data_IF_487318038564
#
_entry.id   IF_487318038564
#
_cell.length_a   1.000
_cell.length_b   1.000
_cell.length_c   1.000
_cell.angle_alpha   90.00
_cell.angle_beta   90.00
_cell.angle_gamma   90.00
#
_symmetry.space_group_name_H-M   'P 1'
#
loop_
_entity.id
_entity.type
_entity.pdbx_description
1 polymer ?
#
# COMPACT_ATOMS: atom_id res chain seq x y z
N UNK A 1 -62.04 60.63 35.44
CA UNK A 1 -62.64 59.78 34.33
C UNK A 1 -61.09 58.91 33.79
N UNK A 2 -61.70 57.56 34.66
CA UNK A 2 -62.31 56.53 34.24
C UNK A 2 -62.37 55.57 32.88
N UNK A 3 -61.34 54.53 32.72
CA UNK A 3 -61.56 53.46 32.39
C UNK A 3 -60.32 52.45 32.50
N UNK A 4 -60.36 51.66 33.21
CA UNK A 4 -60.94 50.31 33.33
C UNK A 4 -60.64 50.25 32.29
N UNK A 5 -59.92 48.46 32.29
CA UNK A 5 -60.17 47.08 32.17
C UNK A 5 -59.35 46.17 32.13
N UNK A 6 -59.19 45.20 33.17
CA UNK A 6 -58.38 43.90 33.05
C UNK A 6 -59.06 43.21 31.86
N UNK A 7 -57.68 42.62 31.15
CA UNK A 7 -58.27 40.95 30.67
C UNK A 7 -57.39 39.92 31.12
N UNK A 8 -58.03 39.11 31.61
CA UNK A 8 -57.34 37.98 31.44
C UNK A 8 -58.00 36.87 30.60
N UNK A 9 -56.91 36.05 29.95
CA UNK A 9 -56.74 34.71 29.45
C UNK A 9 -55.23 34.97 28.93
N UNK A 10 -54.57 33.36 29.82
CA UNK A 10 -54.35 31.77 29.70
C UNK A 10 -53.49 31.72 28.76
N UNK A 11 -52.26 30.95 29.26
CA UNK A 11 -51.72 29.81 28.60
C UNK A 11 -50.70 29.98 27.47
N UNK A 12 -49.42 29.45 27.49
CA UNK A 12 -48.30 29.33 26.57
C UNK A 12 -47.03 29.18 27.13
N UNK A 13 -47.12 28.03 28.19
CA UNK A 13 -45.89 26.87 27.76
C UNK A 13 -43.67 27.72 27.62
N UNK A 14 -43.35 27.32 29.41
CA UNK A 14 -42.06 27.64 28.98
C UNK A 14 -41.65 26.23 27.72
N UNK A 15 -40.62 27.15 26.73
CA UNK A 15 -39.42 25.98 26.74
C UNK A 15 -38.05 26.81 26.97
N UNK A 16 -37.39 26.04 27.57
CA UNK A 16 -36.00 26.44 27.46
C UNK A 16 -35.59 25.56 26.82
N UNK A 17 -34.83 26.08 25.61
CA UNK A 17 -34.14 24.74 24.94
C UNK A 17 -32.67 25.18 24.58
N UNK A 18 -32.06 24.59 25.60
CA UNK A 18 -30.38 24.57 25.72
C UNK A 18 -29.97 23.27 25.19
N UNK A 19 -29.49 22.78 24.22
CA UNK A 19 -28.62 21.72 23.72
C UNK A 19 -28.02 21.85 22.53
N UNK A 20 -26.35 22.22 23.33
CA UNK A 20 -25.95 20.46 22.76
C UNK A 20 -24.65 20.92 21.65
N UNK A 21 -23.56 21.65 22.12
CA UNK A 21 -22.37 21.64 20.88
C UNK A 21 -21.72 20.19 20.91
N UNK A 22 -22.13 19.46 20.00
CA UNK A 22 -21.20 18.15 19.72
C UNK A 22 -19.90 18.35 19.01
N UNK A 23 -19.28 18.43 20.22
CA UNK A 23 -18.01 18.12 19.58
C UNK A 23 -17.60 16.81 18.95
N UNK A 24 -16.99 16.56 18.11
CA UNK A 24 -16.48 15.80 17.43
C UNK A 24 -15.23 15.66 17.70
N UNK A 25 -14.53 15.06 18.55
CA UNK A 25 -13.57 14.64 18.56
C UNK A 25 -13.04 12.96 17.82
N UNK A 26 -12.98 13.66 17.09
CA UNK A 26 -12.43 12.55 15.88
C UNK A 26 -10.75 11.90 16.59
N UNK A 27 -11.06 11.12 17.63
CA UNK A 27 -9.72 10.14 17.55
C UNK A 27 -9.53 9.35 16.68
N UNK A 28 -8.43 9.76 16.38
CA UNK A 28 -7.20 9.69 15.05
C UNK A 28 -6.98 8.67 15.90
N UNK A 29 -7.25 7.44 16.32
CA UNK A 29 -6.36 6.51 16.08
C UNK A 29 -5.86 6.08 15.62
N UNK A 30 -4.22 5.99 15.93
CA UNK A 30 -3.16 5.35 14.56
C UNK A 30 -3.70 3.88 14.32
N UNK A 31 -4.07 3.63 13.58
CA UNK A 31 -4.55 2.38 13.34
C UNK A 31 -2.85 1.52 12.90
N UNK A 32 -3.10 0.55 13.29
CA UNK A 32 -1.55 -0.20 13.02
C UNK A 32 -1.35 -0.34 11.41
N UNK A 33 -0.54 0.31 10.62
CA UNK A 33 -0.21 0.28 9.01
C UNK A 33 0.00 -1.47 9.05
N UNK A 34 -0.79 -1.72 8.65
CA UNK A 34 -0.55 -3.02 8.06
C UNK A 34 0.10 -3.74 7.31
N UNK A 35 1.38 -4.58 7.62
CA UNK A 35 2.25 -4.55 6.41
C UNK A 35 1.44 -5.58 5.13
N UNK A 36 1.83 -5.06 4.01
CA UNK A 36 1.09 -5.82 3.01
C UNK A 36 2.67 -7.28 2.92
N UNK A 37 1.71 -8.44 2.60
CA UNK A 37 2.58 -10.02 2.76
C UNK A 37 2.67 -10.10 1.07
N UNK A 38 3.65 -9.79 1.23
CA UNK A 38 4.46 -9.52 -0.72
C UNK A 38 5.00 -11.28 -1.00
N UNK A 39 4.98 -12.27 0.08
CA UNK A 39 5.00 -13.84 -0.58
C UNK A 39 4.04 -14.17 -1.67
N UNK A 40 4.96 -15.45 -2.15
CA UNK A 40 4.08 -15.35 -3.42
C UNK A 40 5.22 -15.20 -4.92
N UNK A 41 4.72 -15.41 -5.69
CA UNK A 41 5.43 -15.28 -7.35
C UNK A 41 4.59 -14.51 -8.00
N UNK A 42 5.48 -13.48 -8.89
CA UNK A 42 5.29 -11.85 -9.45
C UNK A 42 5.67 -12.14 -10.35
N UNK A 43 5.55 -12.04 -11.63
CA UNK A 43 5.90 -12.37 -13.34
C UNK A 43 5.12 -13.71 -14.05
N UNK A 44 5.41 -13.42 -15.45
CA UNK A 44 4.70 -14.64 -16.14
C UNK A 44 5.79 -15.79 -15.96
N UNK A 45 6.06 -16.36 -15.02
CA UNK A 45 6.85 -17.73 -14.93
C UNK A 45 6.78 -19.08 -15.88
N UNK A 46 6.21 -18.70 -16.56
CA UNK A 46 5.68 -19.87 -17.93
C UNK A 46 5.99 -19.15 -19.36
N UNK A 47 6.91 -18.19 -19.68
CA UNK A 47 7.23 -17.18 -20.27
C UNK A 47 8.81 -17.14 -20.25
N UNK A 48 9.48 -17.85 -21.41
CA UNK A 48 11.26 -17.56 -21.31
C UNK A 48 11.39 -16.25 -22.10
N UNK A 49 12.71 -15.65 -20.96
CA UNK A 49 13.13 -14.21 -21.57
C UNK A 49 11.75 -13.39 -20.50
N UNK A 50 11.01 -13.26 -20.27
CA UNK A 50 10.87 -12.52 -18.69
C UNK A 50 10.49 -12.53 -17.73
N UNK A 51 10.76 -11.64 -16.84
CA UNK A 51 11.16 -11.27 -15.60
C UNK A 51 10.22 -11.74 -14.60
N UNK A 52 10.70 -12.28 -13.38
CA UNK A 52 9.87 -13.00 -12.29
C UNK A 52 10.98 -12.64 -10.96
N UNK A 53 10.03 -12.53 -10.06
CA UNK A 53 10.28 -12.74 -8.57
C UNK A 53 9.60 -13.44 -7.24
N UNK A 54 10.28 -14.56 -7.00
CA UNK A 54 9.56 -15.05 -5.77
C UNK A 54 9.76 -15.07 -4.41
N UNK A 55 9.19 -14.46 -3.71
CA UNK A 55 9.10 -13.97 -2.41
C UNK A 55 8.70 -15.53 -1.21
N UNK A 56 9.95 -15.84 -0.66
CA UNK A 56 9.30 -17.55 -0.37
C UNK A 56 8.89 -16.48 1.27
N UNK A 57 8.33 -17.35 2.17
CA UNK A 57 7.92 -17.39 3.65
C UNK A 57 9.65 -17.12 4.74
N UNK A 58 9.41 -16.29 5.74
CA UNK A 58 11.21 -16.49 5.92
C UNK A 58 12.05 -14.91 5.43
N UNK A 59 11.35 -14.18 4.73
CA UNK A 59 12.28 -13.87 3.60
C UNK A 59 13.51 -13.96 2.63
N UNK A 60 13.00 -14.88 2.18
CA UNK A 60 14.04 -15.40 0.70
C UNK A 60 13.20 -15.04 -0.48
N UNK A 61 14.61 -14.24 -1.25
CA UNK A 61 14.23 -14.26 -2.75
C UNK A 61 14.69 -15.03 -3.89
N UNK A 62 13.81 -15.33 -4.49
CA UNK A 62 14.39 -15.62 -5.76
C UNK A 62 13.78 -15.03 -7.24
N UNK A 63 14.57 -15.53 -8.41
CA UNK A 63 14.35 -14.77 -9.64
C UNK A 63 14.81 -15.31 -10.56
N UNK A 64 14.54 -14.45 -12.09
CA UNK A 64 14.87 -14.06 -13.03
C UNK A 64 14.81 -12.80 -13.81
N UNK A 65 15.59 -11.90 -14.17
CA UNK A 65 15.52 -10.60 -15.37
C UNK A 65 14.99 -11.10 -16.18
N UNK A 66 14.89 -12.35 -17.13
CA UNK A 66 14.31 -12.77 -18.23
C UNK A 66 15.53 -13.56 -18.83
N UNK A 67 17.12 -12.91 -18.47
CA UNK A 67 18.19 -13.28 -18.85
C UNK A 67 19.26 -14.56 -17.63
N UNK A 68 19.01 -13.16 -16.63
CA UNK A 68 20.13 -13.31 -14.81
C UNK A 68 19.27 -14.10 -14.26
N UNK A 69 19.92 -14.95 -13.68
CA UNK A 69 19.11 -15.70 -12.01
C UNK A 69 19.35 -14.59 -10.76
N UNK A 70 18.72 -14.21 -10.18
CA UNK A 70 18.49 -13.57 -8.88
C UNK A 70 18.36 -14.58 -7.81
N UNK A 71 18.95 -14.16 -6.53
CA UNK A 71 18.99 -14.94 -5.50
C UNK A 71 19.65 -13.55 -4.02
N UNK A 72 19.04 -14.09 -3.56
CA UNK A 72 19.02 -12.75 -2.00
C UNK A 72 17.56 -12.99 -1.06
N UNK A 73 17.73 -12.04 -0.51
CA UNK A 73 16.57 -11.95 0.79
C UNK A 73 15.68 -10.46 0.56
N UNK A 74 14.66 -10.67 1.25
CA UNK A 74 13.65 -9.36 1.36
C UNK A 74 13.36 -8.79 2.91
N UNK A 75 12.84 -7.87 3.27
CA UNK A 75 11.86 -7.05 4.04
C UNK A 75 10.55 -6.64 3.85
N UNK A 76 10.04 -6.04 4.50
CA UNK A 76 8.46 -5.35 3.86
C UNK A 76 8.03 -4.11 4.95
N UNK A 77 7.92 -3.64 5.14
CA UNK A 77 7.40 -2.28 5.91
C UNK A 77 6.47 -1.78 5.67
N UNK A 78 5.13 -1.82 5.89
CA UNK A 78 3.96 -1.33 5.32
C UNK A 78 3.68 -1.64 3.69
N UNK A 79 3.24 -1.04 2.74
CA UNK A 79 3.77 -2.06 1.12
C UNK A 79 5.07 -1.84 0.92
N UNK A 80 5.89 -1.31 1.33
CA UNK A 80 7.46 -1.44 0.62
C UNK A 80 7.77 -2.75 1.08
N UNK A 81 8.50 -2.91 -0.09
CA UNK A 81 9.66 -4.48 -0.17
C UNK A 81 11.31 -3.71 -0.06
N UNK A 82 11.70 -4.30 0.59
CA UNK A 82 13.50 -3.77 0.56
C UNK A 82 13.98 -5.16 0.29
N UNK A 83 14.76 -5.39 -1.02
CA UNK A 83 15.83 -6.05 -1.49
C UNK A 83 16.79 -6.41 -0.55
N UNK A 84 17.06 -7.31 -0.26
CA UNK A 84 18.61 -7.58 0.74
C UNK A 84 19.67 -8.42 0.24
N UNK A 85 20.81 -7.94 -0.13
CA UNK A 85 21.70 -8.84 -0.59
C UNK A 85 21.95 -9.68 -1.74
N UNK A 86 20.69 -9.26 -2.56
CA UNK A 86 20.44 -9.27 -3.78
C UNK A 86 21.81 -9.88 -4.99
N UNK A 87 21.85 -11.01 -5.14
CA UNK A 87 23.17 -11.47 -6.45
C UNK A 87 22.38 -11.86 -7.32
N UNK A 88 22.82 -11.66 -8.55
CA UNK A 88 22.89 -12.10 -9.93
C UNK A 88 23.56 -12.73 -10.62
N UNK A 89 23.42 -13.44 -11.59
CA UNK A 89 23.99 -13.92 -12.84
C UNK A 89 24.82 -12.77 -13.42
N UNK A 90 25.77 -12.78 -14.82
CA UNK A 90 26.04 -11.71 -15.27
C UNK A 90 26.15 -13.10 -17.00
N UNK A 91 25.14 -13.12 -17.66
CA UNK A 91 24.99 -14.13 -18.95
C UNK A 91 24.42 -12.50 -19.46
N UNK A 92 24.83 -12.58 -21.08
CA UNK A 92 24.62 -12.18 -22.20
C UNK A 92 23.49 -12.71 -22.71
N UNK A 93 22.17 -12.16 -23.01
CA UNK A 93 20.96 -12.97 -23.73
C UNK A 93 20.70 -11.81 -24.56
N UNK A 94 20.49 -12.39 -26.07
CA UNK A 94 20.12 -11.69 -27.12
C UNK A 94 18.15 -11.65 -27.20
N UNK A 95 17.87 -9.95 -27.25
CA UNK A 95 17.07 -10.03 -27.38
C UNK A 95 16.39 -9.64 -26.06
N UNK A 96 16.73 -9.68 -25.01
CA UNK A 96 16.76 -10.00 -23.82
C UNK A 96 16.87 -8.26 -23.06
N UNK A 97 16.04 -7.51 -22.40
CA UNK A 97 16.41 -6.22 -21.63
C UNK A 97 15.99 -6.91 -20.22
N UNK A 98 17.33 -7.42 -19.14
CA UNK A 98 17.58 -7.36 -18.74
C UNK A 98 16.78 -6.19 -17.30
N UNK A 99 16.00 -5.62 -17.17
CA UNK A 99 15.77 -4.49 -16.49
C UNK A 99 15.80 -4.73 -15.04
N UNK A 100 15.59 -5.93 -14.65
CA UNK A 100 14.59 -6.31 -13.16
C UNK A 100 16.74 -6.62 -12.37
N UNK A 101 17.75 -6.53 -13.06
CA UNK A 101 18.65 -6.75 -12.47
C UNK A 101 19.00 -5.48 -11.64
N UNK A 102 18.44 -4.15 -11.95
CA UNK A 102 18.78 -3.03 -11.20
C UNK A 102 17.62 -3.52 -10.20
N UNK A 103 16.97 -4.14 -9.81
CA UNK A 103 15.61 -4.01 -8.28
C UNK A 103 16.87 -3.22 -6.96
N UNK A 104 15.86 -1.98 -6.08
CA UNK A 104 16.68 -1.70 -4.85
C UNK A 104 15.40 -1.77 -3.78
N UNK A 105 14.15 -1.62 -4.08
CA UNK A 105 12.91 -1.96 -3.72
C UNK A 105 11.98 -1.84 -4.70
N UNK A 106 10.60 -2.52 -3.95
CA UNK A 106 9.62 -2.78 -4.71
C UNK A 106 8.10 -2.07 -3.71
N UNK A 107 6.86 -1.32 -4.12
CA UNK A 107 5.71 -1.33 -3.67
C UNK A 107 4.58 -2.27 -3.97
N UNK A 108 3.76 -2.68 -3.29
CA UNK A 108 2.57 -3.76 -3.82
C UNK A 108 1.80 -2.93 -3.05
N UNK A 109 0.94 -3.01 -4.58
CA UNK A 109 -0.50 -2.22 -4.69
C UNK A 109 -1.70 -3.84 -4.94
N UNK A 110 -2.26 -4.74 -4.33
CA UNK A 110 -3.28 -5.37 -4.82
C UNK A 110 -1.80 -6.43 -5.72
N UNK A 111 -2.36 -6.72 -6.63
CA UNK A 111 -2.06 -7.70 -7.39
C UNK A 111 -0.51 -7.31 -8.13
N UNK A 112 -0.11 -5.94 -7.81
CA UNK A 112 1.10 -5.57 -8.91
C UNK A 112 2.05 -5.09 -7.89
N UNK A 113 3.64 -5.37 -8.27
CA UNK A 113 4.66 -5.16 -7.20
C UNK A 113 5.01 -4.24 -8.64
N UNK A 114 5.39 -2.77 -7.96
CA UNK A 114 5.96 -1.88 -9.20
C UNK A 114 7.24 -1.57 -8.19
N UNK A 115 8.40 -2.03 -9.05
CA UNK A 115 10.32 -2.12 -8.81
C UNK A 115 10.41 -0.88 -9.02
N UNK A 116 11.58 -0.58 -8.29
CA UNK A 116 12.38 0.43 -8.34
C UNK A 116 13.77 0.67 -8.20
N UNK A 117 14.69 1.54 -8.74
CA UNK A 117 16.02 1.05 -8.61
C UNK A 117 16.89 1.77 -7.79
N UNK A 118 18.10 1.90 -7.59
CA UNK A 118 18.68 2.34 -6.25
C UNK A 118 18.59 3.67 -6.17
N UNK A 119 18.12 4.50 -7.49
CA UNK A 119 17.69 5.89 -7.25
C UNK A 119 16.51 6.24 -7.03
N UNK A 120 15.64 5.19 -6.83
CA UNK A 120 14.29 5.65 -6.73
C UNK A 120 13.59 5.69 -8.17
N UNK A 121 13.82 5.39 -8.68
CA UNK A 121 13.33 5.71 -10.26
C UNK A 121 12.19 4.44 -10.73
N UNK A 122 11.19 4.26 -11.26
CA UNK A 122 10.62 3.08 -11.09
C UNK A 122 10.91 2.76 -12.65
N UNK A 123 11.41 1.52 -12.47
CA UNK A 123 12.07 0.23 -13.56
C UNK A 123 10.99 -0.54 -14.10
N UNK A 124 9.50 -1.02 -14.05
CA UNK A 124 9.15 -1.52 -14.11
C UNK A 124 7.92 -2.40 -13.04
N UNK A 125 6.90 -3.31 -13.71
CA UNK A 125 5.93 -3.93 -13.06
C UNK A 125 6.11 -5.23 -13.03
N UNK A 126 5.85 -5.64 -12.29
CA UNK A 126 5.40 -7.32 -11.89
C UNK A 126 4.01 -7.54 -11.81
N UNK A 127 3.46 -8.22 -12.35
CA UNK A 127 2.21 -9.12 -11.67
C UNK A 127 1.97 -10.10 -10.75
N UNK A 128 0.78 -9.92 -10.08
CA UNK A 128 0.92 -11.12 -8.98
C UNK A 128 0.40 -12.54 -9.80
N UNK A 129 1.26 -13.58 -9.67
CA UNK A 129 1.04 -14.90 -10.71
C UNK A 129 -0.21 -15.59 -9.60
N UNK A 130 -1.26 -16.12 -10.41
CA UNK A 130 -2.98 -16.91 -9.96
C UNK A 130 -2.60 -17.58 -9.27
#
# INVERSE_FOLDING_TARGET
MSRTLQRLALSGTILLAATLLSACAGNSGTAPVETVDPVGTWGDVSATGEPSLAFGNGGSLSGTDGCNRLVGSWTAEGDTVTFVEVASTRMLCEGVDPWLSALATATVSGDTLTVFDESGAEIGTLPRTA
#
